data_IF_975172713691
#
_entry.id   IF_975172713691
#
_cell.length_a   1.000
_cell.length_b   1.000
_cell.length_c   1.000
_cell.angle_alpha   90.00
_cell.angle_beta   90.00
_cell.angle_gamma   90.00
#
_symmetry.space_group_name_H-M   'P 1'
#
loop_
_entity.id
_entity.type
_entity.pdbx_description
1 polymer ?
#
# COMPACT_ATOMS: atom_id res chain seq x y z
N UNK A 1 3.77 -9.89 -1.85
CA UNK A 1 3.34 -9.65 -2.68
C UNK A 1 2.54 -8.52 -2.50
N UNK A 2 2.42 -6.95 -2.71
CA UNK A 2 1.89 -6.07 -2.92
C UNK A 2 0.90 -5.02 -3.57
N UNK A 3 -0.68 -4.96 -3.11
CA UNK A 3 -1.54 -4.26 -4.09
C UNK A 3 -1.92 -3.07 -3.17
N UNK A 4 -2.17 -2.33 -4.41
CA UNK A 4 -3.07 -0.98 -3.84
C UNK A 4 -4.48 -0.85 -4.63
N UNK A 5 -5.46 -1.50 -3.68
CA UNK A 5 -6.89 -1.06 -4.36
C UNK A 5 -7.22 0.10 -4.19
N UNK A 6 -7.06 1.30 -3.45
CA UNK A 6 -8.12 2.33 -3.39
C UNK A 6 -6.78 3.28 -3.42
N UNK A 7 -6.76 4.65 -4.19
CA UNK A 7 -6.68 5.93 -3.91
C UNK A 7 -7.39 6.64 -3.93
N UNK A 8 -7.93 7.67 -2.84
CA UNK A 8 -9.05 8.37 -2.83
C UNK A 8 -9.40 9.24 -2.04
N UNK A 9 -9.74 10.92 -1.84
CA UNK A 9 -9.58 11.63 -1.28
C UNK A 9 -8.38 12.06 -0.27
N UNK A 10 -7.42 11.80 -1.00
CA UNK A 10 -5.97 12.16 -0.64
C UNK A 10 -5.28 11.25 0.38
N UNK A 11 -6.06 9.94 0.24
CA UNK A 11 -5.64 8.79 1.32
C UNK A 11 -5.06 7.52 -0.19
N UNK A 12 -4.02 6.57 0.06
CA UNK A 12 -4.03 5.86 -0.42
C UNK A 12 -4.27 4.02 0.04
N UNK A 13 -5.16 3.34 0.31
CA UNK A 13 -4.62 1.84 1.28
C UNK A 13 -3.63 0.65 0.27
N UNK A 14 -2.91 0.31 1.53
CA UNK A 14 -1.80 -1.07 0.63
C UNK A 14 -2.46 -1.36 0.62
N UNK A 15 -2.38 -2.73 0.44
CA UNK A 15 -2.31 -4.18 1.37
C UNK A 15 -0.52 -5.34 0.54
N UNK A 16 -0.43 -6.16 1.98
CA UNK A 16 0.91 -7.11 1.54
C UNK A 16 0.45 -8.23 2.08
N UNK A 17 1.47 -9.09 1.75
CA UNK A 17 1.57 -10.47 2.11
C UNK A 17 3.32 -10.70 2.47
N UNK A 18 3.53 -11.72 3.45
CA UNK A 18 4.95 -11.72 3.63
C UNK A 18 5.09 -13.38 3.33
N UNK A 19 5.68 -13.83 2.90
CA UNK A 19 6.11 -15.74 2.45
C UNK A 19 7.15 -15.61 3.08
N UNK A 20 7.92 -17.15 3.81
CA UNK A 20 8.85 -17.02 3.79
C UNK A 20 9.18 -18.29 2.70
N UNK A 21 10.72 -18.42 2.40
CA UNK A 21 11.33 -19.19 1.49
C UNK A 21 10.99 -20.24 0.99
N UNK A 22 10.46 -20.82 1.79
CA UNK A 22 9.08 -22.25 0.90
C UNK A 22 8.23 -21.65 0.59
N UNK A 23 7.32 -20.02 0.45
CA UNK A 23 6.20 -20.14 0.21
C UNK A 23 5.13 -20.10 0.75
N UNK A 24 5.59 -20.42 2.49
CA UNK A 24 3.94 -20.38 3.32
C UNK A 24 4.13 -18.88 3.57
N UNK A 25 2.75 -18.84 4.20
CA UNK A 25 2.39 -17.01 4.61
C UNK A 25 2.51 -17.40 5.73
N UNK A 26 3.39 -16.01 6.37
CA UNK A 26 3.37 -15.75 7.37
C UNK A 26 2.81 -14.89 8.16
N UNK A 27 2.18 -13.72 7.46
CA UNK A 27 1.52 -12.65 7.67
C UNK A 27 1.17 -11.57 6.71
N UNK A 28 0.33 -10.82 7.13
CA UNK A 28 -0.87 -10.25 5.95
C UNK A 28 -0.73 -8.60 6.70
N UNK A 29 -0.39 -7.75 5.46
CA UNK A 29 -0.48 -6.69 6.24
C UNK A 29 -1.01 -5.65 5.48
N UNK A 30 -2.36 -4.64 6.42
CA UNK A 30 -2.89 -3.53 5.77
C UNK A 30 -1.87 -1.84 6.09
N UNK A 31 -1.53 -1.25 5.24
CA UNK A 31 -1.72 -0.01 5.65
C UNK A 31 -2.44 1.19 4.40
N UNK A 32 -2.84 2.25 5.49
CA UNK A 32 -3.18 3.53 4.78
C UNK A 32 -2.41 4.94 5.21
N UNK A 33 -2.21 5.42 4.00
CA UNK A 33 -1.17 7.10 4.16
C UNK A 33 -2.03 8.08 3.39
N UNK A 34 -1.52 8.83 3.78
CA UNK A 34 -2.17 10.36 3.36
C UNK A 34 -1.14 10.46 1.55
N UNK A 35 -2.00 10.64 0.69
CA UNK A 35 -1.25 10.73 -0.84
C UNK A 35 -1.78 12.52 -1.06
N UNK A 36 -0.12 13.17 -1.28
CA UNK A 36 -0.47 14.87 -1.27
C UNK A 36 0.06 14.59 -2.77
N UNK A 37 -0.77 15.76 -3.98
CA UNK A 37 -0.35 15.86 -5.06
C UNK A 37 0.86 17.71 -4.66
N UNK A 38 1.74 17.61 -4.65
CA UNK A 38 2.60 18.72 -4.55
C UNK A 38 1.53 19.61 -5.90
N UNK A 39 1.59 21.31 -5.68
CA UNK A 39 1.65 22.09 -6.93
C UNK A 39 2.80 21.74 -7.61
N UNK A 40 2.41 22.19 -8.89
CA UNK A 40 3.74 22.24 -9.61
C UNK A 40 3.73 23.92 -9.25
N UNK A 41 4.91 24.68 -8.74
CA UNK A 41 5.40 26.01 -9.02
C UNK A 41 5.71 26.21 -10.81
N UNK A 42 4.77 27.52 -11.03
CA UNK A 42 5.06 27.91 -12.36
C UNK A 42 6.25 28.95 -12.50
#
# INVERSE_FOLDING_TARGET
>A
MQESPSAQGGRGLALGKIFNTKGELLATVAQEGMVRVPELAK
#
